data_IF_124149003466
#
_entry.id   IF_124149003466
#
_cell.length_a   1.000
_cell.length_b   1.000
_cell.length_c   1.000
_cell.angle_alpha   90.00
_cell.angle_beta   90.00
_cell.angle_gamma   90.00
#
_symmetry.space_group_name_H-M   'P 1'
#
loop_
_entity.id
_entity.type
_entity.pdbx_description
1 polymer ?
#
# COMPACT_ATOMS: atom_id res chain seq x y z
N UNK A 1 2.17 9.75 -39.41
CA UNK A 1 1.68 9.20 -39.25
C UNK A 1 2.23 8.30 -38.01
N UNK A 2 2.39 9.04 -36.63
CA UNK A 2 2.56 7.94 -35.55
C UNK A 2 2.13 6.36 -35.63
N UNK A 3 2.91 5.45 -35.93
CA UNK A 3 2.05 4.03 -35.30
C UNK A 3 1.74 3.62 -33.92
N UNK A 4 0.71 3.55 -33.87
CA UNK A 4 -0.08 2.89 -32.60
C UNK A 4 1.00 2.08 -31.55
N UNK A 5 1.96 1.53 -31.76
CA UNK A 5 3.31 1.37 -30.81
C UNK A 5 4.12 2.25 -30.29
N UNK A 6 4.20 3.91 -31.33
CA UNK A 6 4.61 4.94 -30.69
C UNK A 6 3.82 5.54 -29.55
N UNK A 7 2.81 5.61 -30.17
CA UNK A 7 1.40 6.49 -29.49
C UNK A 7 2.17 5.88 -27.72
N UNK A 8 2.08 4.29 -27.92
CA UNK A 8 1.76 4.03 -26.46
C UNK A 8 3.21 4.14 -25.62
N UNK A 9 3.95 4.32 -26.43
CA UNK A 9 5.72 4.44 -25.89
C UNK A 9 5.75 5.57 -25.41
N UNK A 10 5.15 6.82 -26.03
CA UNK A 10 5.17 8.19 -25.84
C UNK A 10 4.06 8.74 -24.66
N UNK A 11 3.36 8.01 -24.63
CA UNK A 11 2.40 8.01 -23.36
C UNK A 11 2.72 7.38 -21.88
N UNK A 12 3.92 6.17 -21.92
CA UNK A 12 4.40 5.68 -21.20
C UNK A 12 5.29 6.32 -20.75
N UNK A 13 6.30 7.05 -21.67
CA UNK A 13 7.59 7.77 -21.04
C UNK A 13 6.84 9.29 -20.92
N UNK A 14 5.90 9.67 -21.23
CA UNK A 14 5.11 10.77 -20.41
C UNK A 14 4.45 10.69 -18.91
N UNK A 15 3.88 9.56 -18.77
CA UNK A 15 3.38 8.83 -17.25
C UNK A 15 4.88 8.90 -16.26
N UNK A 16 5.76 8.55 -17.23
CA UNK A 16 7.02 8.24 -16.05
C UNK A 16 7.80 9.30 -15.74
N UNK A 17 8.23 10.26 -16.97
CA UNK A 17 8.82 11.75 -16.14
C UNK A 17 8.45 12.50 -15.58
N UNK A 18 7.13 12.54 -15.38
CA UNK A 18 6.06 13.29 -14.74
C UNK A 18 5.44 12.44 -12.90
N UNK A 19 6.11 11.05 -12.79
CA UNK A 19 5.35 10.43 -12.15
C UNK A 19 6.90 10.88 -10.58
N UNK A 20 5.86 11.61 -10.21
CA UNK A 20 5.98 11.75 -8.47
C UNK A 20 5.62 11.02 -7.48
N UNK A 21 5.80 10.39 -6.85
CA UNK A 21 5.28 9.81 -5.43
C UNK A 21 5.96 9.32 -4.45
N UNK A 22 5.38 9.67 -3.19
CA UNK A 22 6.39 9.23 -1.49
C UNK A 22 6.67 8.01 -2.13
N UNK A 23 8.27 7.68 -1.24
CA UNK A 23 8.76 6.58 -1.25
C UNK A 23 8.53 5.88 0.26
N UNK A 24 7.89 4.47 -0.24
CA UNK A 24 7.88 3.53 0.99
C UNK A 24 8.73 3.55 1.83
N UNK A 25 8.38 3.48 3.41
CA UNK A 25 9.51 3.84 4.46
C UNK A 25 8.95 2.46 5.48
N UNK A 26 9.32 1.79 5.33
CA UNK A 26 9.68 0.42 6.45
C UNK A 26 9.46 1.47 7.81
N UNK A 27 7.82 0.51 8.91
CA UNK A 27 7.78 0.96 9.99
C UNK A 27 6.91 1.97 9.85
N UNK A 28 7.61 3.26 9.09
CA UNK A 28 6.32 4.63 9.19
C UNK A 28 5.19 4.69 8.36
N UNK A 29 4.54 3.50 7.51
CA UNK A 29 3.60 3.38 6.83
C UNK A 29 2.99 2.19 7.15
N UNK A 30 2.05 1.85 6.65
CA UNK A 30 1.49 0.36 6.99
C UNK A 30 1.11 0.37 5.07
N UNK A 31 1.74 -1.25 4.46
CA UNK A 31 2.12 -1.70 3.32
C UNK A 31 0.47 -1.16 2.57
N UNK A 32 -0.29 -2.20 3.20
CA UNK A 32 -1.63 -1.72 2.86
C UNK A 32 -2.09 -0.41 2.18
N UNK A 33 -1.75 0.76 3.26
CA UNK A 33 -2.20 1.61 3.24
C UNK A 33 -1.36 2.26 2.28
N UNK A 34 -0.12 2.15 1.79
CA UNK A 34 0.60 2.66 0.61
C UNK A 34 0.22 1.72 -0.33
N UNK A 35 0.34 0.88 -0.07
CA UNK A 35 -0.36 0.57 -1.85
C UNK A 35 -1.95 0.98 -2.28
N UNK A 36 -2.64 1.52 -1.51
CA UNK A 36 -3.78 2.03 -1.60
C UNK A 36 -3.56 3.53 -2.10
N UNK A 37 -2.82 4.09 -1.62
CA UNK A 37 -2.29 5.85 -2.28
C UNK A 37 -1.58 5.24 -3.37
N UNK A 38 -0.93 4.43 -3.62
CA UNK A 38 -0.09 4.14 -5.36
C UNK A 38 -0.91 3.99 -5.90
N UNK A 39 -2.20 2.36 -5.67
CA UNK A 39 -3.19 2.41 -7.08
C UNK A 39 -4.24 3.68 -7.32
N UNK A 40 -4.45 4.31 -6.42
CA UNK A 40 -4.94 5.64 -6.89
C UNK A 40 -4.23 6.50 -7.88
N UNK A 41 -3.18 6.60 -7.28
CA UNK A 41 -2.14 7.58 -8.23
C UNK A 41 -1.82 7.04 -9.85
N UNK A 42 -2.11 5.52 -9.96
CA UNK A 42 -1.82 4.91 -11.09
C UNK A 42 -3.05 4.80 -11.52
N UNK A 43 -4.37 4.64 -10.98
CA UNK A 43 -4.95 4.74 -11.88
C UNK A 43 -5.65 6.15 -12.51
N UNK A 44 -5.35 7.07 -11.37
CA UNK A 44 -5.93 8.55 -12.13
C UNK A 44 -4.60 8.49 -13.37
N UNK A 45 -3.59 7.74 -13.60
CA UNK A 45 -2.80 8.15 -14.95
C UNK A 45 -3.79 7.04 -15.76
N UNK A 46 -4.44 6.32 -15.72
CA UNK A 46 -5.00 5.53 -17.24
C UNK A 46 -4.93 4.08 -16.72
N UNK A 47 -4.03 3.35 -15.92
CA UNK A 47 -3.21 2.33 -15.37
C UNK A 47 -4.23 1.72 -14.57
N UNK A 48 -5.84 1.64 -14.51
CA UNK A 48 -6.26 0.68 -13.62
C UNK A 48 -7.16 -0.39 -14.36
N UNK A 49 -6.04 -0.60 -16.01
CA UNK A 49 -6.48 -1.98 -16.59
C UNK A 49 -5.82 -3.00 -16.23
N UNK A 50 -5.75 -4.08 -16.54
CA UNK A 50 -5.41 -5.68 -16.40
C UNK A 50 -5.08 -5.94 -17.50
N UNK A 51 -4.33 -5.17 -18.44
CA UNK A 51 -3.32 -5.30 -19.26
C UNK A 51 -2.28 -5.93 -18.90
N UNK A 52 -1.41 -7.06 -19.67
CA UNK A 52 0.52 -7.27 -19.34
C UNK A 52 0.97 -5.82 -19.37
N UNK A 53 0.92 -4.89 -20.56
CA UNK A 53 1.80 -3.53 -20.37
C UNK A 53 1.18 -3.01 -19.05
N UNK A 54 -0.15 -2.72 -19.03
CA UNK A 54 -0.16 -1.70 -17.63
C UNK A 54 0.34 -2.34 -16.53
N UNK A 55 0.29 -3.68 -16.26
CA UNK A 55 1.18 -4.13 -15.28
C UNK A 55 2.67 -3.99 -15.00
N UNK A 56 3.39 -4.49 -16.09
CA UNK A 56 4.62 -3.80 -16.44
C UNK A 56 5.05 -2.57 -15.75
N UNK A 57 4.15 -1.65 -16.67
CA UNK A 57 4.23 -0.11 -16.00
C UNK A 57 4.34 -0.12 -14.86
N UNK A 58 2.95 -0.54 -13.50
CA UNK A 58 2.56 -0.95 -12.30
C UNK A 58 3.84 -0.94 -11.48
N UNK A 59 4.68 -2.31 -12.00
CA UNK A 59 5.53 -2.87 -11.67
C UNK A 59 6.54 -1.81 -11.35
N UNK A 60 7.10 -1.58 -12.39
CA UNK A 60 8.19 -0.44 -12.54
C UNK A 60 8.31 0.50 -11.66
N UNK A 61 7.12 1.59 -11.96
CA UNK A 61 6.72 2.52 -11.07
C UNK A 61 6.60 1.93 -9.38
N UNK A 62 5.86 0.93 -9.28
CA UNK A 62 5.97 0.97 -8.01
C UNK A 62 7.59 0.46 -7.31
N UNK A 63 8.70 -0.24 -8.14
CA UNK A 63 10.47 -0.44 -7.89
C UNK A 63 10.27 1.16 -7.64
N UNK A 64 10.79 2.09 -8.51
CA UNK A 64 11.17 3.58 -8.43
C UNK A 64 10.34 4.20 -7.07
N UNK A 65 9.42 3.76 -6.67
CA UNK A 65 8.27 4.27 -5.44
C UNK A 65 9.16 3.38 -4.40
N UNK A 66 9.83 2.22 -4.44
CA UNK A 66 10.23 1.96 -3.26
C UNK A 66 11.78 2.54 -2.32
N UNK A 67 11.69 3.28 -1.11
CA UNK A 67 12.41 3.11 -0.77
C UNK A 67 14.07 2.08 -1.17
N UNK A 68 15.25 2.51 -0.65
CA UNK A 68 16.21 1.48 -1.15
C UNK A 68 16.28 0.39 -0.45
N UNK A 69 15.97 0.15 0.76
CA UNK A 69 15.79 -0.98 2.28
C UNK A 69 14.86 -1.90 1.80
N UNK A 70 13.29 -1.15 1.15
CA UNK A 70 12.13 -2.23 0.88
C UNK A 70 12.33 -3.15 -0.73
N UNK A 71 12.97 -2.22 -1.01
CA UNK A 71 13.51 -2.55 -2.88
C UNK A 71 14.42 -3.89 -2.21
N UNK A 72 15.36 -3.63 -1.40
CA UNK A 72 16.35 -4.68 -1.56
C UNK A 72 16.04 -5.90 -0.67
N UNK A 73 15.18 -5.77 0.08
CA UNK A 73 14.29 -6.57 0.93
C UNK A 73 13.52 -7.57 -0.03
N UNK A 74 12.63 -6.93 -1.14
CA UNK A 74 11.51 -7.72 -2.44
C UNK A 74 12.53 -8.13 -3.05
N UNK A 75 13.72 -8.13 -3.46
CA UNK A 75 14.63 -8.40 -4.46
C UNK A 75 15.28 -9.97 -3.94
N UNK A 76 15.56 -9.45 -3.04
CA UNK A 76 16.29 -10.82 -1.83
C UNK A 76 15.46 -12.24 -1.66
N UNK A 77 13.89 -11.51 -1.64
CA UNK A 77 12.78 -12.76 -1.38
C UNK A 77 12.57 -13.12 -2.83
N UNK A 78 12.86 -12.18 -3.88
CA UNK A 78 12.38 -12.67 -5.14
C UNK A 78 13.75 -13.44 -5.85
N UNK A 79 14.54 -13.95 -5.15
CA UNK A 79 16.09 -14.69 -5.60
C UNK A 79 17.13 -13.61 -6.40
N UNK A 80 16.56 -12.65 -6.39
CA UNK A 80 16.80 -11.61 -7.31
C UNK A 80 16.21 -11.45 -8.75
N UNK A 81 15.33 -11.93 -9.63
CA UNK A 81 14.75 -12.21 -10.20
C UNK A 81 13.69 -10.89 -10.40
N UNK A 82 13.70 -9.58 -10.32
CA UNK A 82 12.67 -9.04 -10.25
C UNK A 82 11.74 -8.85 -11.69
N UNK A 83 12.53 -9.09 -12.81
CA UNK A 83 11.99 -9.03 -14.18
C UNK A 83 11.01 -10.02 -14.68
N UNK A 84 10.85 -11.36 -13.96
CA UNK A 84 10.09 -12.47 -13.99
C UNK A 84 9.16 -12.19 -12.93
N UNK A 85 8.59 -11.15 -12.18
CA UNK A 85 7.52 -11.18 -11.20
C UNK A 85 6.30 -10.18 -11.96
N UNK A 86 5.21 -10.81 -12.18
CA UNK A 86 3.90 -10.12 -11.92
C UNK A 86 3.50 -8.64 -10.93
N UNK A 87 3.24 -7.98 -11.50
CA UNK A 87 2.46 -6.57 -10.23
C UNK A 87 1.91 -7.44 -8.95
N UNK A 88 1.22 -8.46 -9.14
CA UNK A 88 0.44 -9.26 -8.09
C UNK A 88 1.87 -9.89 -7.55
N UNK A 89 2.08 -10.72 -7.89
CA UNK A 89 3.42 -10.98 -7.11
C UNK A 89 4.23 -10.24 -6.31
N UNK A 90 4.85 -9.17 -6.58
CA UNK A 90 4.98 -8.10 -5.78
C UNK A 90 4.64 -7.55 -4.88
N UNK A 91 3.49 -7.26 -5.04
CA UNK A 91 2.43 -7.24 -4.11
C UNK A 91 2.78 -7.89 -3.01
N UNK A 92 2.30 -9.70 -3.31
CA UNK A 92 2.36 -10.36 -2.10
C UNK A 92 3.59 -10.67 -1.95
N UNK A 93 4.51 -10.72 -2.43
CA UNK A 93 5.89 -10.52 -1.71
C UNK A 93 5.84 -9.07 -0.82
N UNK A 94 5.72 -8.24 -0.78
CA UNK A 94 5.79 -6.80 0.13
C UNK A 94 4.80 -7.14 1.31
N UNK A 95 3.33 -7.89 0.74
CA UNK A 95 2.72 -8.12 2.33
C UNK A 95 3.29 -9.38 3.02
N UNK A 96 4.19 -9.99 2.60
CA UNK A 96 4.42 -10.96 3.34
C UNK A 96 5.85 -10.45 4.18
N UNK A 97 6.61 -9.47 4.01
CA UNK A 97 8.06 -9.12 4.43
C UNK A 97 7.35 -7.77 4.94
N UNK A 98 6.50 -6.97 5.17
CA UNK A 98 5.99 -5.74 5.45
C UNK A 98 5.07 -5.76 6.07
N UNK A 99 3.90 -6.46 5.72
CA UNK A 99 2.79 -6.92 6.11
C UNK A 99 2.67 -6.72 7.90
N UNK A 100 1.60 -5.89 8.19
CA UNK A 100 2.09 -5.68 10.00
C UNK A 100 1.12 -6.68 9.97
N UNK A 101 1.53 -8.46 10.72
CA UNK A 101 0.84 -9.43 11.24
C UNK A 101 0.29 -9.00 12.47
N UNK A 102 -0.57 -8.31 12.41
CA UNK A 102 -1.73 -7.66 13.78
C UNK A 102 -2.16 -8.86 14.49
N UNK A 103 -2.46 -9.64 15.40
CA UNK A 103 -2.76 -10.80 15.79
C UNK A 103 -4.16 -10.28 16.79
N UNK A 104 -5.56 -10.29 15.82
CA UNK A 104 -6.72 -9.73 16.27
C UNK A 104 -6.78 -9.76 18.16
N UNK A 105 -6.41 -10.67 18.56
CA UNK A 105 -6.41 -10.69 19.82
C UNK A 105 -6.11 -10.21 21.10
N UNK A 106 -4.64 -9.75 20.24
CA UNK A 106 -3.50 -8.33 21.14
C UNK A 106 -4.40 -7.20 20.58
N UNK A 107 -4.97 -6.75 19.26
CA UNK A 107 -5.82 -5.36 19.07
C UNK A 107 -7.07 -5.30 20.09
N UNK A 108 -7.51 -6.30 19.88
CA UNK A 108 -8.96 -6.76 21.15
C UNK A 108 -8.77 -5.80 22.30
N UNK A 109 -7.50 -6.77 22.88
CA UNK A 109 -6.96 -6.63 24.17
C UNK A 109 -6.36 -5.03 24.25
N UNK A 110 -5.64 -4.41 23.50
CA UNK A 110 -5.75 -2.52 23.46
C UNK A 110 -6.80 -2.19 23.09
N UNK A 111 -7.86 -2.69 22.38
CA UNK A 111 -8.90 -1.81 22.62
C UNK A 111 -9.76 -1.67 23.83
N UNK A 112 -9.78 -3.43 24.36
CA UNK A 112 -10.71 -3.21 25.76
C UNK A 112 -9.77 -1.78 26.55
N UNK A 113 -8.88 -2.09 26.72
CA UNK A 113 -7.91 -1.18 27.52
C UNK A 113 -7.98 0.09 27.20
N UNK A 114 -8.39 0.29 26.27
CA UNK A 114 -8.74 2.06 25.76
C UNK A 114 -9.52 3.12 27.00
N UNK A 115 -8.84 3.43 27.69
CA UNK A 115 -9.71 4.11 28.60
C UNK A 115 -9.23 6.04 28.03
N UNK A 116 -10.80 6.92 28.63
CA UNK A 116 -10.73 7.77 27.90
C UNK A 116 -9.73 8.42 29.09
N UNK A 117 -8.94 9.54 28.69
CA UNK A 117 -7.62 10.03 29.68
C UNK A 117 -8.90 11.05 30.83
N UNK A 118 -7.57 11.79 31.56
CA UNK A 118 -8.58 12.71 32.13
C UNK A 118 -8.59 14.09 31.49
N UNK A 119 -7.80 14.61 30.77
CA UNK A 119 -7.76 15.80 29.87
C UNK A 119 -8.00 15.44 28.95
N UNK A 120 -8.28 14.19 27.79
CA UNK A 120 -8.58 14.24 26.52
C UNK A 120 -9.90 14.45 26.55
N UNK A 121 -10.32 15.12 25.17
CA UNK A 121 -11.61 15.78 25.03
C UNK A 121 -12.57 14.49 24.26
N UNK A 122 -13.91 14.78 24.48
CA UNK A 122 -14.30 13.50 23.83
C UNK A 122 -13.82 12.74 22.33
N UNK A 123 -13.90 13.87 21.66
CA UNK A 123 -13.95 14.10 19.81
C UNK A 123 -12.35 12.98 19.85
N UNK A 124 -11.22 13.62 20.22
CA UNK A 124 -9.93 12.97 20.47
C UNK A 124 -10.18 11.80 20.58
N UNK A 125 -10.34 11.17 22.23
CA UNK A 125 -10.98 9.83 22.21
C UNK A 125 -11.52 9.17 21.69
N UNK A 126 -12.64 9.68 21.05
CA UNK A 126 -13.90 8.51 20.07
C UNK A 126 -12.92 8.69 18.51
N UNK A 127 -12.00 9.71 18.65
CA UNK A 127 -11.03 9.17 17.20
C UNK A 127 -9.85 8.26 17.62
N UNK A 128 -9.25 8.12 18.56
CA UNK A 128 -8.25 6.89 19.36
C UNK A 128 -9.30 5.78 18.98
N UNK A 129 -10.11 5.51 19.48
CA UNK A 129 -10.84 4.39 19.90
C UNK A 129 -11.58 3.54 18.52
N UNK A 130 -11.91 4.42 17.82
CA UNK A 130 -12.06 4.27 16.11
C UNK A 130 -10.55 3.55 15.58
N UNK A 131 -9.63 4.31 15.51
CA UNK A 131 -8.19 3.39 15.86
C UNK A 131 -8.08 2.19 15.93
N UNK A 132 -8.05 2.17 17.45
CA UNK A 132 -7.56 1.41 17.79
C UNK A 132 -8.62 -0.15 17.54
N UNK A 133 -10.09 0.39 17.32
CA UNK A 133 -11.05 -0.61 16.89
C UNK A 133 -10.50 -1.14 15.47
N UNK A 134 -10.15 -0.44 14.43
CA UNK A 134 -9.60 -0.57 12.86
C UNK A 134 -9.07 -1.89 12.90
N UNK A 135 -8.31 -2.84 13.60
CA UNK A 135 -7.30 -3.56 14.01
C UNK A 135 -7.56 -4.90 14.41
N UNK A 136 -9.09 -5.02 15.32
CA UNK A 136 -9.51 -5.58 15.73
C UNK A 136 -10.68 -6.64 14.95
N UNK A 137 -10.78 -6.52 14.11
CA UNK A 137 -11.43 -7.25 13.00
C UNK A 137 -13.25 -7.79 13.79
N UNK A 138 -13.35 -6.70 14.13
CA UNK A 138 -14.92 -6.76 14.33
C UNK A 138 -16.01 -7.12 13.47
N UNK A 139 -15.89 -6.43 12.12
CA UNK A 139 -16.80 -6.70 11.17
C UNK A 139 -18.05 -5.86 11.19
N UNK A 140 -19.08 -6.37 11.29
CA UNK A 140 -20.59 -5.45 11.00
C UNK A 140 -20.51 -5.19 12.63
N UNK A 141 -20.52 -5.96 13.77
CA UNK A 141 -20.32 -5.05 15.09
C UNK A 141 -19.23 -4.19 15.58
N UNK A 142 -18.89 -3.38 14.57
CA UNK A 142 -17.23 -2.40 14.89
C UNK A 142 -18.35 -1.14 15.80
N UNK A 143 -19.21 -0.82 15.06
CA UNK A 143 -20.32 0.55 15.59
C UNK A 143 -20.57 0.36 16.93
N UNK A 144 -20.78 -1.04 17.20
CA UNK A 144 -21.74 -1.35 18.60
C UNK A 144 -20.72 -1.41 20.11
N UNK A 145 -19.02 -1.29 19.48
CA UNK A 145 -17.98 -1.57 20.21
C UNK A 145 -17.62 0.12 20.37
N UNK A 146 -17.62 0.79 19.53
CA UNK A 146 -17.40 2.06 20.07
C UNK A 146 -18.65 3.27 20.73
#
# INVERSE_FOLDING_TARGET
MPTSTELTLLQALSIFKDFKFEEFKVGSEDWVDYLDRFYRTVKLRGLDETSTHADVVKSDLLFVSLGSAAFKAIKDCAGGKLDLLTYGEIVSIGETIFGVRRNPYVERAKFANCVREKSEDIQAFVKRLKTAAAHCHFGSSQDERL
#
